data_IF_901639204455
#
_entry.id   IF_901639204455
#
_cell.length_a   1.000
_cell.length_b   1.000
_cell.length_c   1.000
_cell.angle_alpha   90.00
_cell.angle_beta   90.00
_cell.angle_gamma   90.00
#
_symmetry.space_group_name_H-M   'P 1'
#
loop_
_entity.id
_entity.type
_entity.pdbx_description
1 polymer ?
#
# COMPACT_ATOMS: atom_id res chain seq x y z
N UNK A 1 4.68 16.62 1.79
CA UNK A 1 4.52 15.79 0.66
C UNK A 1 4.51 14.22 1.53
N UNK A 2 3.45 13.51 1.91
CA UNK A 2 3.70 12.60 3.21
C UNK A 2 3.77 11.20 2.38
N UNK A 3 3.31 11.13 1.29
CA UNK A 3 3.81 9.78 0.21
C UNK A 3 3.64 10.49 -1.14
N UNK A 4 4.62 10.03 -1.87
CA UNK A 4 4.40 10.00 -3.38
C UNK A 4 5.02 8.37 -3.74
N UNK A 5 3.88 8.15 -5.26
CA UNK A 5 4.21 6.97 -5.76
C UNK A 5 4.48 7.65 -7.14
N UNK A 6 5.27 7.49 -8.05
CA UNK A 6 5.77 7.27 -8.97
C UNK A 6 5.98 6.22 -9.69
N UNK A 7 5.41 5.99 -11.49
CA UNK A 7 5.31 4.96 -11.87
C UNK A 7 5.39 3.73 -11.34
N UNK A 8 4.31 3.29 -10.73
CA UNK A 8 4.37 2.08 -10.01
C UNK A 8 3.67 1.07 -11.01
N UNK A 9 4.37 0.40 -11.18
CA UNK A 9 3.74 -1.16 -11.95
C UNK A 9 4.19 -2.08 -11.21
N UNK A 10 2.83 -2.93 -11.99
CA UNK A 10 2.66 -4.49 -10.72
C UNK A 10 1.95 -5.31 -11.46
N UNK A 11 2.62 -6.40 -11.89
CA UNK A 11 2.02 -7.80 -12.70
C UNK A 11 2.03 -8.80 -11.73
N UNK A 12 1.09 -9.79 -12.41
CA UNK A 12 0.80 -10.65 -11.79
C UNK A 12 1.06 -12.33 -12.85
N UNK A 13 2.23 -12.84 -12.61
CA UNK A 13 2.15 -13.54 -13.50
C UNK A 13 2.40 -12.59 -15.11
N UNK A 14 1.47 -13.22 -15.76
CA UNK A 14 1.48 -12.75 -17.25
C UNK A 14 0.81 -11.71 -17.36
N UNK A 15 -0.06 -11.18 -16.13
CA UNK A 15 -1.09 -9.97 -16.44
C UNK A 15 -0.49 -8.69 -15.44
N UNK A 16 -0.73 -7.92 -16.51
CA UNK A 16 -0.19 -6.16 -15.77
C UNK A 16 -1.39 -5.98 -15.21
N UNK A 17 -0.98 -5.48 -13.59
CA UNK A 17 -1.90 -5.21 -12.78
C UNK A 17 -2.45 -3.22 -12.73
N UNK A 18 -1.55 -2.89 -12.54
CA UNK A 18 -0.73 -1.77 -13.11
C UNK A 18 0.17 -1.47 -14.02
N UNK A 19 -0.24 -0.16 -14.28
CA UNK A 19 0.42 0.62 -15.79
C UNK A 19 1.10 1.51 -15.53
N UNK A 20 1.88 1.89 -14.23
CA UNK A 20 2.68 3.13 -14.74
C UNK A 20 1.83 4.23 -13.83
N UNK A 21 1.42 3.98 -13.00
CA UNK A 21 0.24 5.13 -11.91
C UNK A 21 1.34 6.28 -11.31
N UNK A 22 1.36 6.93 -11.18
CA UNK A 22 1.72 8.33 -10.98
C UNK A 22 0.94 9.11 -9.21
N UNK A 23 0.99 9.42 -8.51
CA UNK A 23 0.30 10.02 -6.92
C UNK A 23 1.07 10.86 -6.01
N UNK A 24 0.42 11.54 -5.46
CA UNK A 24 0.64 12.03 -4.20
C UNK A 24 0.20 12.17 -2.93
N UNK A 25 0.18 11.84 -1.79
CA UNK A 25 -0.55 12.56 -0.55
C UNK A 25 0.32 13.42 0.41
N UNK A 26 -1.12 14.50 0.40
CA UNK A 26 0.04 15.76 2.02
C UNK A 26 -0.55 15.07 2.97
N UNK A 27 0.24 15.68 3.80
CA UNK A 27 -0.17 15.53 5.10
C UNK A 27 -1.52 16.29 5.24
N UNK A 28 -2.58 15.44 6.64
CA UNK A 28 -3.81 16.00 6.58
C UNK A 28 -4.72 15.56 5.16
N UNK A 29 -4.37 15.39 4.40
CA UNK A 29 -4.84 14.85 3.48
C UNK A 29 -5.26 13.40 3.14
N UNK A 30 -7.01 13.57 2.70
CA UNK A 30 -7.93 12.52 2.44
C UNK A 30 -7.78 12.03 0.67
N UNK A 31 -7.27 11.17 0.29
CA UNK A 31 -7.45 10.60 -0.91
C UNK A 31 -7.97 9.41 -0.81
N UNK A 32 -9.04 9.30 -2.28
CA UNK A 32 -9.74 7.90 -2.69
C UNK A 32 -9.10 7.60 -3.80
N UNK A 33 -9.08 6.61 -3.97
CA UNK A 33 -8.92 5.43 -5.05
C UNK A 33 -10.25 4.82 -5.22
N UNK A 34 -10.87 5.45 -6.73
CA UNK A 34 -12.06 4.82 -7.20
C UNK A 34 -12.48 3.99 -8.61
N UNK A 35 -13.21 2.95 -8.87
CA UNK A 35 -12.66 2.28 -9.59
C UNK A 35 -13.38 1.14 -9.78
N UNK A 36 -13.92 0.34 -11.27
CA UNK A 36 -14.48 -1.31 -10.86
C UNK A 36 -13.73 -2.03 -10.31
N UNK A 37 -14.19 -3.30 -10.25
CA UNK A 37 -13.47 -4.41 -9.57
C UNK A 37 -12.40 -4.44 -10.94
N UNK A 38 -11.17 -4.74 -10.48
CA UNK A 38 -10.03 -5.27 -11.28
C UNK A 38 -9.40 -4.08 -12.05
N UNK A 39 -9.78 -3.18 -11.39
CA UNK A 39 -8.96 -1.81 -11.89
C UNK A 39 -7.83 -1.48 -11.29
N UNK A 40 -6.85 -2.22 -10.33
CA UNK A 40 -6.00 -2.37 -9.73
C UNK A 40 -5.72 -1.48 -8.34
N UNK A 41 -7.65 -0.88 -7.45
CA UNK A 41 -7.25 -0.50 -6.52
C UNK A 41 -6.66 -1.31 -5.47
N UNK A 42 -7.05 -2.76 -5.06
CA UNK A 42 -6.89 -3.65 -3.80
C UNK A 42 -5.08 -3.50 -4.10
N UNK A 43 -4.52 -3.70 -5.38
CA UNK A 43 -3.03 -3.96 -5.63
C UNK A 43 -2.14 -2.51 -5.83
N UNK A 44 -2.72 -1.41 -6.12
CA UNK A 44 -2.08 -0.15 -5.45
C UNK A 44 -1.78 -0.16 -3.41
N UNK A 45 -2.61 -0.15 -2.77
CA UNK A 45 -2.44 -0.21 -1.54
C UNK A 45 -1.96 -1.83 -0.89
N UNK A 46 -1.96 -2.92 -2.02
CA UNK A 46 -0.84 -3.95 -1.42
C UNK A 46 0.44 -3.48 -1.69
N UNK A 47 0.93 -2.92 -2.93
CA UNK A 47 2.28 -2.16 -3.35
C UNK A 47 2.72 -1.26 -2.51
N UNK A 48 2.15 -0.43 -1.74
CA UNK A 48 2.34 0.29 -0.89
C UNK A 48 2.54 -0.19 0.34
N UNK A 49 1.86 -1.01 0.48
CA UNK A 49 2.20 -2.00 2.03
C UNK A 49 3.44 -3.14 1.65
N UNK A 50 4.03 -3.15 0.42
CA UNK A 50 5.08 -3.83 0.57
C UNK A 50 4.98 -5.68 0.57
N UNK A 51 3.48 -6.02 -0.10
CA UNK A 51 2.96 -7.30 0.12
C UNK A 51 3.22 -7.91 -1.33
N UNK A 52 3.42 -6.94 -2.21
CA UNK A 52 3.52 -7.22 -3.42
C UNK A 52 4.72 -6.67 -4.16
N UNK A 53 5.59 -7.24 -5.03
CA UNK A 53 6.74 -6.72 -5.60
C UNK A 53 6.42 -5.96 -6.90
N UNK A 54 7.00 -4.92 -6.66
CA UNK A 54 6.73 -3.80 -7.91
C UNK A 54 7.64 -3.84 -9.08
N UNK A 55 7.13 -3.38 -10.79
CA UNK A 55 8.14 -3.36 -11.23
C UNK A 55 9.23 -2.62 -11.23
N UNK A 56 10.05 -2.58 -11.92
CA UNK A 56 11.44 -1.64 -12.19
C UNK A 56 11.08 -0.35 -12.67
N UNK A 57 11.56 0.61 -12.09
CA UNK A 57 11.42 2.37 -12.19
C UNK A 57 9.96 2.90 -11.65
N UNK A 58 9.71 1.64 -10.79
CA UNK A 58 8.79 1.98 -9.37
C UNK A 58 9.85 3.45 -8.65
N UNK A 59 9.26 4.20 -8.10
CA UNK A 59 9.63 4.84 -6.83
C UNK A 59 8.56 5.16 -5.64
N UNK A 60 8.64 4.61 -4.75
CA UNK A 60 7.79 5.31 -3.46
C UNK A 60 8.37 6.01 -2.48
N UNK A 61 8.13 7.19 -2.35
CA UNK A 61 8.27 7.52 -0.85
C UNK A 61 7.77 8.08 0.62
N UNK A 62 8.01 7.78 1.46
CA UNK A 62 7.02 8.41 2.78
C UNK A 62 7.99 9.36 3.29
N UNK A 63 8.00 10.35 4.02
CA UNK A 63 8.45 11.96 4.75
C UNK A 63 9.15 11.23 4.21
N UNK A 64 10.01 11.30 3.08
CA UNK A 64 11.87 11.40 2.42
C UNK A 64 11.89 10.27 2.43
N UNK A 65 11.92 9.47 3.14
CA UNK A 65 12.60 7.75 2.77
C UNK A 65 11.95 7.29 1.72
N UNK A 66 12.78 6.05 1.45
CA UNK A 66 12.34 5.24 0.11
C UNK A 66 12.17 4.12 0.90
N UNK A 67 11.14 3.74 0.38
CA UNK A 67 9.68 3.05 0.84
C UNK A 67 10.57 1.88 0.78
N UNK A 68 11.06 1.87 -0.39
CA UNK A 68 10.99 0.28 -1.24
C UNK A 68 12.54 -0.87 -1.38
N UNK A 69 12.79 0.17 0.51
CA UNK A 69 14.18 -0.46 0.77
C UNK A 69 13.49 -0.98 2.34
N UNK A 70 12.03 -0.80 2.32
CA UNK A 70 11.56 -1.66 3.42
C UNK A 70 11.03 -2.66 3.06
N UNK A 71 10.85 -4.21 4.10
CA UNK A 71 9.72 -5.34 3.87
C UNK A 71 8.50 -4.15 4.38
N UNK A 72 7.99 -5.33 4.22
CA UNK A 72 6.22 -5.01 5.14
C UNK A 72 5.90 -4.99 6.55
N UNK A 73 6.78 -5.85 7.36
CA UNK A 73 6.67 -5.47 8.36
C UNK A 73 7.39 -4.61 9.16
N UNK A 74 8.75 -4.25 8.01
CA UNK A 74 9.09 -2.45 8.45
C UNK A 74 8.44 -1.32 8.19
N UNK A 75 7.73 -1.45 6.68
CA UNK A 75 6.55 -0.67 6.93
C UNK A 75 5.93 0.34 8.01
N UNK A 76 5.09 -0.90 8.32
CA UNK A 76 4.42 -0.44 9.75
C UNK A 76 5.33 0.24 10.67
N UNK A 77 6.47 -0.71 11.50
CA UNK A 77 6.96 -0.45 12.11
C UNK A 77 7.63 0.74 12.30
N UNK A 78 8.40 1.22 11.22
CA UNK A 78 9.36 2.68 10.98
C UNK A 78 8.87 3.55 9.96
N UNK A 79 7.97 3.20 8.90
CA UNK A 79 7.25 4.07 8.42
C UNK A 79 6.04 4.69 8.89
N UNK A 80 5.22 3.96 9.79
CA UNK A 80 3.74 4.25 10.66
C UNK A 80 2.48 3.81 8.89
N UNK A 81 2.81 3.22 7.94
CA UNK A 81 1.66 3.15 7.16
C UNK A 81 1.28 1.72 7.50
N UNK A 82 -0.25 1.73 7.82
CA UNK A 82 -0.91 0.63 8.24
C UNK A 82 -1.88 0.49 7.15
N UNK A 83 -1.88 -1.23 7.03
CA UNK A 83 -3.43 -1.59 6.25
C UNK A 83 -3.86 -2.38 6.35
N UNK A 84 -5.26 -1.61 6.36
CA UNK A 84 -6.59 -2.51 6.67
C UNK A 84 -7.09 -3.40 5.26
N UNK A 85 -6.87 -4.23 5.50
CA UNK A 85 -7.41 -5.29 4.10
C UNK A 85 -9.22 -5.50 3.84
N UNK A 86 -9.66 -6.01 3.01
CA UNK A 86 -11.11 -6.47 3.20
C UNK A 86 -11.09 -7.46 3.93
N UNK A 87 -12.35 -7.72 3.86
CA UNK A 87 -12.80 -9.04 4.79
C UNK A 87 -12.60 -9.31 6.29
N UNK A 88 -12.33 -8.22 6.65
CA UNK A 88 -12.93 -7.75 8.39
C UNK A 88 -11.90 -8.67 9.19
N UNK A 89 -10.48 -8.69 8.31
CA UNK A 89 -9.42 -9.53 9.11
C UNK A 89 -9.46 -9.80 10.82
N UNK A 90 -10.24 -9.77 11.76
CA UNK A 90 -10.07 -9.80 13.09
C UNK A 90 -9.38 -11.04 13.21
N UNK A 91 -8.88 -11.29 14.58
CA UNK A 91 -8.78 -11.93 15.49
C UNK A 91 -10.53 -12.89 16.50
N UNK A 92 -11.13 -13.53 15.39
CA UNK A 92 -12.66 -13.81 16.05
C UNK A 92 -12.77 -14.42 17.64
N UNK A 93 -11.14 -15.38 17.86
CA UNK A 93 -11.20 -15.76 19.01
C UNK A 93 -11.20 -14.78 20.40
N UNK A 94 -10.72 -13.32 20.26
CA UNK A 94 -10.60 -12.36 20.70
C UNK A 94 -11.69 -11.77 21.00
N UNK A 95 -11.66 -11.15 22.77
CA UNK A 95 -11.74 -9.88 22.67
C UNK A 95 -11.65 -8.84 21.98
N UNK A 96 -12.53 -7.34 22.08
CA UNK A 96 -12.56 -6.37 21.26
C UNK A 96 -11.04 -5.36 21.82
N UNK A 97 -10.75 -5.34 23.36
CA UNK A 97 -9.86 -5.01 23.78
C UNK A 97 -8.43 -6.33 23.87
N UNK A 98 -8.18 -7.27 23.47
CA UNK A 98 -7.30 -8.08 22.73
C UNK A 98 -7.18 -7.86 21.59
N UNK A 99 -7.83 -7.42 20.42
CA UNK A 99 -7.94 -7.35 19.33
C UNK A 99 -7.01 -5.85 19.42
N UNK A 100 -7.25 -5.01 20.41
CA UNK A 100 -6.51 -3.52 20.03
C UNK A 100 -4.99 -3.34 21.14
N UNK A 101 -4.63 -4.86 21.49
CA UNK A 101 -3.67 -4.52 22.33
C UNK A 101 -2.55 -5.24 21.72
#
# INVERSE_FOLDING_TARGET
>A
MLLSVENLGVSYDKIKALHGISFRIDEGEIVCIIGANGAGKSTTLRAISRLVPVEAGTKMTCMGRDLLQYPADKVVSELGISHVPEGRRLFDNLTVMENLR
#
